data_IF_994350624477
#
_entry.id   IF_994350624477
#
_cell.length_a   1.000
_cell.length_b   1.000
_cell.length_c   1.000
_cell.angle_alpha   90.00
_cell.angle_beta   90.00
_cell.angle_gamma   90.00
#
_symmetry.space_group_name_H-M   'P 1'
#
loop_
_entity.id
_entity.type
_entity.pdbx_description
1 polymer ?
#
# COMPACT_ATOMS: atom_id res chain seq x y z
N UNK A 1 -21.52 -10.00 4.85
CA UNK A 1 -21.83 -8.25 4.08
C UNK A 1 -21.24 -8.11 2.55
N UNK A 2 -22.06 -7.64 2.03
CA UNK A 2 -21.56 -7.02 1.30
C UNK A 2 -20.39 -5.91 0.35
N UNK A 3 -19.96 -5.49 1.86
CA UNK A 3 -19.01 -4.35 1.59
C UNK A 3 -17.46 -5.18 1.63
N UNK A 4 -16.94 -4.44 0.63
CA UNK A 4 -15.61 -5.11 0.05
C UNK A 4 -14.76 -4.75 1.67
N UNK A 5 -13.53 -5.77 2.01
CA UNK A 5 -12.84 -5.20 3.02
C UNK A 5 -12.01 -3.99 2.30
N UNK A 6 -11.86 -3.08 3.06
CA UNK A 6 -10.45 -2.30 2.79
C UNK A 6 -9.36 -2.75 2.72
N UNK A 7 -9.09 -3.55 3.59
CA UNK A 7 -7.85 -4.23 3.56
C UNK A 7 -7.67 -5.70 3.98
N UNK A 8 -7.42 -6.33 3.49
CA UNK A 8 -7.43 -8.22 3.60
C UNK A 8 -6.18 -8.91 4.06
N UNK A 9 -5.73 -9.23 5.09
CA UNK A 9 -4.26 -9.79 5.80
C UNK A 9 -3.97 -10.88 4.62
N UNK A 10 -2.99 -10.95 3.98
CA UNK A 10 -2.54 -12.28 3.16
C UNK A 10 -1.42 -12.93 3.58
N UNK A 11 -0.89 -12.45 4.10
CA UNK A 11 0.47 -12.98 5.17
C UNK A 11 0.22 -12.36 6.53
N UNK A 12 0.23 -12.99 7.51
CA UNK A 12 0.31 -12.37 8.75
C UNK A 12 1.45 -11.41 8.70
N UNK A 13 1.45 -9.52 9.15
CA UNK A 13 2.85 -9.26 9.69
C UNK A 13 3.29 -8.72 8.36
N UNK A 14 3.15 -9.83 6.91
CA UNK A 14 3.86 -9.58 5.80
C UNK A 14 3.07 -8.52 4.76
N UNK A 15 1.87 -9.20 4.19
CA UNK A 15 1.29 -9.23 2.84
C UNK A 15 -0.30 -9.12 3.18
N UNK A 16 -0.37 -7.69 2.44
CA UNK A 16 -1.98 -7.60 2.48
C UNK A 16 -2.42 -6.67 0.94
N UNK A 17 -3.79 -6.82 1.10
CA UNK A 17 -4.41 -6.65 -0.34
C UNK A 17 -5.04 -5.47 0.41
N UNK A 18 -4.62 -4.01 -0.48
CA UNK A 18 -6.02 -2.78 -0.16
C UNK A 18 -6.47 -2.40 -1.16
N UNK A 19 -8.06 -1.95 -1.23
CA UNK A 19 -8.27 -1.07 -2.29
C UNK A 19 -7.79 -0.16 -2.29
N UNK A 20 -7.67 0.30 -3.43
CA UNK A 20 -7.48 1.74 -3.63
C UNK A 20 -7.63 2.82 -3.00
N UNK A 21 -8.54 2.99 -2.57
CA UNK A 21 -9.39 3.80 -2.15
C UNK A 21 -9.08 3.99 -0.59
N UNK A 22 -8.48 2.92 -0.08
CA UNK A 22 -8.31 3.16 1.33
C UNK A 22 -7.24 4.19 1.71
N UNK A 23 -7.19 4.95 3.03
CA UNK A 23 -6.91 5.93 3.16
C UNK A 23 -6.05 5.65 3.80
N UNK A 24 -5.12 6.41 3.60
CA UNK A 24 -3.39 6.23 4.24
C UNK A 24 -3.44 6.59 5.82
N UNK A 25 -4.48 7.03 6.31
CA UNK A 25 -4.52 7.40 7.89
C UNK A 25 -4.97 6.12 8.51
N UNK A 26 -5.64 4.89 7.75
CA UNK A 26 -6.09 3.99 8.41
C UNK A 26 -5.51 3.14 8.35
N UNK A 27 -4.63 2.84 6.78
CA UNK A 27 -3.52 2.11 6.71
C UNK A 27 -2.00 2.06 7.69
N UNK A 28 -2.00 3.35 8.22
CA UNK A 28 -1.17 3.62 9.01
C UNK A 28 -1.51 3.31 10.30
N UNK A 29 -2.71 3.44 10.61
CA UNK A 29 -3.47 2.75 12.50
C UNK A 29 -3.00 1.34 12.19
N UNK A 30 -2.80 0.89 11.36
CA UNK A 30 -3.74 -0.76 11.15
C UNK A 30 -2.34 -1.19 10.92
N UNK A 31 -1.27 -0.94 10.01
CA UNK A 31 -0.05 -1.20 10.05
C UNK A 31 0.89 -0.66 10.49
N UNK A 32 1.21 0.12 11.66
CA UNK A 32 2.05 1.15 11.98
C UNK A 32 3.02 1.98 11.06
N UNK A 33 2.08 2.29 9.96
CA UNK A 33 2.81 2.99 9.19
C UNK A 33 3.37 4.38 9.03
N UNK A 34 4.13 5.17 8.52
CA UNK A 34 3.85 6.35 8.21
C UNK A 34 3.75 7.36 6.65
N UNK A 35 2.89 6.17 5.73
CA UNK A 35 2.58 6.70 4.73
C UNK A 35 2.08 8.23 4.82
N UNK A 36 2.38 8.85 3.81
CA UNK A 36 2.15 10.51 3.71
C UNK A 36 1.79 11.09 2.24
N UNK A 37 0.82 11.69 1.96
CA UNK A 37 1.10 12.45 0.31
C UNK A 37 0.05 13.97 0.55
N UNK A 38 0.82 14.81 -0.35
CA UNK A 38 0.33 16.04 0.39
C UNK A 38 -0.99 16.51 -0.65
N UNK A 39 -1.17 15.67 -1.86
CA UNK A 39 -2.55 15.55 -2.64
C UNK A 39 -3.24 15.01 -2.51
N UNK A 40 -3.01 13.51 -1.99
CA UNK A 40 -3.82 12.45 -1.51
C UNK A 40 -4.19 11.76 -0.52
N UNK A 41 -5.21 11.00 -0.44
CA UNK A 41 -5.74 11.04 0.63
C UNK A 41 -5.55 9.67 0.73
N UNK A 42 -5.71 8.69 0.05
CA UNK A 42 -5.63 7.33 -0.25
C UNK A 42 -4.07 6.33 -0.86
N UNK A 43 -4.25 5.30 -0.63
CA UNK A 43 -3.31 4.42 -1.05
C UNK A 43 -2.70 4.27 -2.44
N UNK A 44 -3.79 4.61 -3.58
CA UNK A 44 -3.75 4.43 -4.80
C UNK A 44 -3.41 5.78 -5.65
N UNK A 45 -3.90 7.07 -4.59
CA UNK A 45 -3.49 8.35 -4.92
C UNK A 45 -2.06 8.62 -4.62
N UNK A 46 -1.90 7.71 -3.46
CA UNK A 46 -0.11 7.81 -2.78
C UNK A 46 0.87 7.28 -3.83
N UNK A 47 -0.02 6.12 -4.55
CA UNK A 47 1.30 5.58 -5.47
C UNK A 47 1.01 6.26 -6.83
N UNK A 48 -0.11 7.23 -7.59
CA UNK A 48 -0.04 7.93 -8.52
C UNK A 48 1.30 9.00 -8.06
N UNK A 49 0.95 9.64 -6.76
CA UNK A 49 1.64 10.38 -6.76
C UNK A 49 3.54 10.38 -7.23
N UNK A 50 3.68 9.16 -6.78
CA UNK A 50 5.04 8.60 -6.38
C UNK A 50 5.63 8.40 -7.75
N UNK A 51 4.31 8.03 -8.67
CA UNK A 51 5.29 7.39 -9.92
C UNK A 51 4.82 9.01 -10.86
N UNK A 52 3.98 10.15 -11.05
CA UNK A 52 3.73 10.75 -11.25
C UNK A 52 2.94 10.27 -12.58
N UNK A 53 2.09 9.57 -12.16
CA UNK A 53 1.43 9.00 -13.30
C UNK A 53 0.68 8.05 -13.11
N UNK A 54 -0.66 7.31 -13.75
CA UNK A 54 -1.50 6.58 -13.45
C UNK A 54 -0.51 5.19 -14.19
N UNK A 55 -0.47 4.16 -13.02
CA UNK A 55 0.42 3.04 -13.24
C UNK A 55 -0.34 2.08 -14.02
N UNK A 56 0.26 0.75 -15.06
CA UNK A 56 -0.59 -0.26 -15.10
C UNK A 56 -0.24 -1.28 -14.44
N UNK A 57 -0.95 -2.28 -14.41
CA UNK A 57 -1.03 -3.23 -13.25
C UNK A 57 0.52 -4.32 -13.51
N UNK A 58 1.29 -4.38 -12.01
CA UNK A 58 2.36 -4.68 -12.31
C UNK A 58 3.07 -4.12 -11.52
N UNK A 59 3.09 -2.82 -11.60
CA UNK A 59 3.94 -1.49 -11.54
C UNK A 59 3.94 -1.74 -9.86
N UNK A 60 4.97 -0.94 -9.36
CA UNK A 60 5.11 -0.87 -7.90
C UNK A 60 5.64 0.71 -7.61
N UNK A 61 5.58 1.12 -6.24
CA UNK A 61 6.37 2.07 -5.94
C UNK A 61 6.97 1.57 -4.12
N UNK A 62 7.78 2.27 -3.97
CA UNK A 62 8.70 1.72 -2.67
C UNK A 62 9.15 2.67 -1.96
N UNK A 63 7.73 2.66 -0.59
CA UNK A 63 8.45 3.80 0.36
C UNK A 63 9.48 3.66 0.97
N UNK A 64 10.02 5.46 1.40
CA UNK A 64 11.03 5.55 2.13
C UNK A 64 11.53 4.39 3.38
N UNK A 65 10.49 4.00 3.67
CA UNK A 65 10.18 3.07 5.05
C UNK A 65 10.60 1.71 4.45
N UNK A 66 10.73 1.04 3.08
CA UNK A 66 10.67 0.13 1.98
C UNK A 66 9.64 -0.50 2.49
N UNK A 67 8.18 -0.02 2.40
CA UNK A 67 6.91 -0.68 1.81
C UNK A 67 6.93 -0.85 0.48
N UNK A 68 6.84 -2.33 -0.21
CA UNK A 68 6.66 -1.61 -1.58
C UNK A 68 5.33 -1.95 -1.85
N UNK A 69 4.63 -1.46 -2.67
CA UNK A 69 3.40 -1.52 -3.20
C UNK A 69 3.36 -1.67 -4.57
N UNK A 70 2.52 -3.04 -4.61
CA UNK A 70 2.44 -3.42 -6.24
C UNK A 70 0.77 -3.20 -6.32
N UNK A 71 0.63 -2.39 -7.91
CA UNK A 71 -0.54 -1.89 -8.71
C UNK A 71 -0.88 -3.61 -8.89
N UNK A 72 -1.87 -3.94 -8.69
CA UNK A 72 -2.75 -5.10 -8.97
C UNK A 72 -3.87 -4.83 -10.44
N UNK A 73 -5.01 -4.19 -9.76
CA UNK A 73 -5.74 -4.02 -10.62
C UNK A 73 -6.30 -2.34 -11.05
N UNK A 74 -6.30 -1.82 -12.08
CA UNK A 74 -6.60 -0.48 -12.07
C UNK A 74 -8.05 0.21 -13.54
N UNK A 75 -8.59 0.29 -12.99
CA UNK A 75 -9.91 0.31 -13.71
C UNK A 75 -10.04 1.54 -13.43
N UNK A 76 -11.38 2.45 -14.82
CA UNK A 76 -11.93 3.61 -14.83
C UNK A 76 -10.48 4.85 -14.47
N UNK A 77 -9.56 4.88 -14.44
CA UNK A 77 -8.50 5.65 -14.60
C UNK A 77 -8.06 5.63 -12.89
N UNK A 78 -8.33 4.45 -12.29
CA UNK A 78 -7.45 4.61 -10.62
C UNK A 78 -7.10 3.42 -10.54
N UNK A 79 -6.35 3.35 -9.27
CA UNK A 79 -5.77 2.01 -9.25
C UNK A 79 -7.35 1.45 -8.06
N UNK A 80 -7.14 -0.10 -8.20
CA UNK A 80 -8.37 -0.69 -7.50
C UNK A 80 -7.79 -1.44 -6.69
N UNK A 81 -6.99 -2.07 -7.10
CA UNK A 81 -6.31 -2.81 -5.81
C UNK A 81 -4.86 -2.30 -5.96
N UNK A 82 -4.28 -2.94 -4.36
CA UNK A 82 -2.82 -2.49 -4.34
C UNK A 82 -2.42 -3.93 -3.03
N UNK A 83 -1.60 -4.70 -3.88
CA UNK A 83 -0.99 -6.03 -2.94
C UNK A 83 0.59 -5.12 -2.24
N UNK A 84 0.48 -5.20 -1.17
CA UNK A 84 1.42 -4.24 0.35
C UNK A 84 2.10 -5.38 0.73
N UNK A 85 3.67 -5.07 0.55
CA UNK A 85 4.63 -6.10 0.90
C UNK A 85 5.54 -5.20 1.99
N UNK A 86 5.21 -5.53 3.10
CA UNK A 86 5.44 -4.79 3.94
C UNK A 86 7.26 -5.21 4.40
N UNK A 87 8.31 -4.54 4.90
CA UNK A 87 9.67 -4.93 5.26
C UNK A 87 9.54 -6.33 5.78
N UNK A 88 11.01 -6.88 6.14
CA UNK A 88 11.13 -7.96 7.21
C UNK A 88 11.52 -7.20 8.14
N UNK A 89 10.97 -7.76 9.24
CA UNK A 89 11.59 -6.84 10.50
C UNK A 89 13.37 -6.59 10.77
N UNK A 90 13.90 -5.75 11.57
CA UNK A 90 15.00 -5.71 10.91
C UNK A 90 15.14 -6.50 12.38
N UNK A 91 16.25 -7.56 12.62
CA UNK A 91 16.44 -8.22 14.06
C UNK A 91 17.58 -7.50 13.92
N UNK A 92 17.37 -7.77 13.94
CA UNK A 92 18.23 -7.44 13.97
C UNK A 92 19.28 -6.96 14.89
N UNK A 93 18.04 -7.52 14.52
CA UNK A 93 19.10 -7.25 14.95
C UNK A 93 19.87 -7.96 15.52
N UNK A 94 20.07 -7.87 15.61
CA UNK A 94 20.33 -8.29 16.38
C UNK A 94 21.13 -8.84 16.11
N UNK A 95 21.44 -8.45 16.21
CA UNK A 95 21.99 -8.98 16.01
C UNK A 95 23.01 -9.17 16.48
N UNK A 96 22.94 -8.83 16.36
CA UNK A 96 23.52 -8.61 16.65
C UNK A 96 24.23 -8.53 16.78
#
# INVERSE_FOLDING_TARGET
>A
GEEEEILTELIPGREYRALGSAKLDDLNEILHTGLESEDYDSIGGYIIEQLDRLPVPGESAITPDGIKLVVETVAKKRIEQVHIYLPEPKEESSEE
#
